data_IF_102332160461
#
_entry.id   IF_102332160461
#
_cell.length_a   1.000
_cell.length_b   1.000
_cell.length_c   1.000
_cell.angle_alpha   90.00
_cell.angle_beta   90.00
_cell.angle_gamma   90.00
#
_symmetry.space_group_name_H-M   'P 1'
#
loop_
_entity.id
_entity.type
_entity.pdbx_description
1 polymer ?
#
# COMPACT_ATOMS: atom_id res chain seq x y z
N UNK A 1 -2.61 -19.87 -2.65
CA UNK A 1 -2.36 -18.79 -1.23
C UNK A 1 -1.03 -19.23 -0.18
N UNK A 2 -0.70 -17.79 -0.37
CA UNK A 2 0.86 -17.44 0.32
C UNK A 2 1.37 -17.53 1.46
N UNK A 3 2.17 -18.56 1.85
CA UNK A 3 1.98 -18.88 3.55
C UNK A 3 2.47 -18.04 4.18
N UNK A 4 2.16 -17.02 5.21
CA UNK A 4 2.81 -15.67 5.90
C UNK A 4 3.70 -16.31 6.33
N UNK A 5 4.70 -17.26 7.12
CA UNK A 5 5.43 -17.86 7.74
C UNK A 5 7.10 -17.96 7.03
N UNK A 6 6.50 -17.66 5.56
CA UNK A 6 8.20 -17.68 4.88
C UNK A 6 8.04 -15.34 4.38
N UNK A 7 7.69 -15.00 4.76
CA UNK A 7 7.38 -13.67 4.24
C UNK A 7 8.61 -12.68 5.13
N UNK A 8 9.12 -11.79 4.74
CA UNK A 8 9.46 -10.67 5.61
C UNK A 8 8.69 -9.46 5.30
N UNK A 9 8.08 -8.77 6.05
CA UNK A 9 7.62 -7.95 5.35
C UNK A 9 8.53 -6.00 5.10
N UNK A 10 8.16 -5.76 4.14
CA UNK A 10 8.67 -4.53 3.48
C UNK A 10 7.77 -3.22 4.09
N UNK A 11 9.30 -2.24 4.75
CA UNK A 11 9.02 -1.04 5.15
C UNK A 11 9.72 0.17 4.71
N UNK A 12 9.19 1.08 4.92
CA UNK A 12 9.55 2.26 4.34
C UNK A 12 10.46 2.81 4.59
N UNK A 13 11.41 3.97 4.77
CA UNK A 13 11.95 4.41 4.65
C UNK A 13 11.75 5.49 5.64
N UNK A 14 10.63 6.18 5.74
CA UNK A 14 10.31 7.18 6.45
C UNK A 14 8.96 7.14 6.81
N UNK A 15 7.95 7.99 7.33
CA UNK A 15 6.42 7.97 7.07
C UNK A 15 6.53 9.33 6.34
N UNK A 16 5.73 8.65 5.03
CA UNK A 16 5.65 9.67 4.19
C UNK A 16 3.81 10.06 3.85
N UNK A 17 3.94 11.00 3.70
CA UNK A 17 2.14 11.31 3.38
C UNK A 17 2.36 12.09 1.52
N UNK A 18 1.89 10.97 1.18
CA UNK A 18 1.63 10.87 -0.25
C UNK A 18 0.30 11.09 -0.95
N UNK A 19 0.12 12.50 -1.81
CA UNK A 19 -1.33 12.58 -2.13
C UNK A 19 -0.87 12.84 -3.41
N UNK A 20 -1.86 12.52 -4.48
CA UNK A 20 -2.48 12.31 -5.92
C UNK A 20 -3.51 12.17 -6.29
N UNK A 21 -4.04 12.42 -7.44
CA UNK A 21 -5.54 12.22 -8.10
C UNK A 21 -5.77 10.96 -8.84
N UNK A 22 -7.12 9.96 -8.30
CA UNK A 22 -6.85 9.55 -9.88
C UNK A 22 -7.87 10.01 -11.19
N UNK A 23 -7.55 10.45 -12.04
CA UNK A 23 -8.30 10.71 -13.22
C UNK A 23 -8.47 9.35 -14.41
N UNK A 24 -9.50 9.85 -14.83
CA UNK A 24 -10.19 8.81 -15.89
C UNK A 24 -9.53 9.79 -17.15
N UNK A 25 -9.17 10.04 -17.68
CA UNK A 25 -8.71 10.76 -18.89
C UNK A 25 -6.91 10.01 -18.71
N UNK A 26 -6.83 8.86 -19.94
CA UNK A 26 -6.24 7.82 -20.01
C UNK A 26 -4.85 8.27 -19.96
N UNK A 27 -3.71 10.01 -20.35
CA UNK A 27 -2.66 10.50 -20.29
C UNK A 27 -2.75 10.61 -18.58
N UNK A 28 -3.77 11.03 -18.25
CA UNK A 28 -3.70 11.36 -16.70
C UNK A 28 -3.32 10.29 -16.19
N UNK A 29 -4.07 9.17 -15.95
CA UNK A 29 -4.32 8.17 -15.03
C UNK A 29 -2.92 7.26 -15.40
N UNK A 30 -2.40 7.13 -16.67
CA UNK A 30 -0.87 7.01 -16.78
C UNK A 30 0.01 7.29 -15.69
N UNK A 31 0.15 8.99 -16.08
CA UNK A 31 1.02 9.70 -15.10
C UNK A 31 0.68 9.65 -13.45
N UNK A 32 -0.55 9.84 -13.31
CA UNK A 32 -0.76 9.67 -11.67
C UNK A 32 -0.47 7.65 -11.24
N UNK A 33 -0.73 7.22 -12.19
CA UNK A 33 0.10 6.00 -12.05
C UNK A 33 1.25 5.23 -11.73
N UNK A 34 2.29 6.05 -12.94
CA UNK A 34 3.63 6.34 -12.64
C UNK A 34 4.17 7.26 -11.51
N UNK A 35 3.69 7.94 -11.21
CA UNK A 35 4.04 9.04 -10.00
C UNK A 35 3.67 7.82 -8.69
N UNK A 36 2.53 7.59 -8.75
CA UNK A 36 2.07 6.59 -7.61
C UNK A 36 3.39 5.60 -7.54
N UNK A 37 3.19 4.79 -8.63
CA UNK A 37 4.50 3.55 -8.37
C UNK A 37 5.55 4.37 -8.18
N UNK A 38 6.28 5.30 -8.93
CA UNK A 38 7.35 5.72 -8.27
C UNK A 38 7.92 6.45 -6.72
N UNK A 39 6.81 6.40 -6.59
CA UNK A 39 6.73 7.06 -4.70
C UNK A 39 6.85 6.08 -4.08
N UNK A 40 5.76 4.87 -3.95
CA UNK A 40 6.15 4.00 -3.65
C UNK A 40 7.41 2.99 -3.61
N UNK A 41 8.25 2.82 -4.94
CA UNK A 41 9.07 2.08 -4.89
C UNK A 41 10.53 3.24 -4.49
N UNK A 42 10.18 4.51 -4.25
CA UNK A 42 11.24 5.20 -3.83
C UNK A 42 11.36 5.06 -2.13
N UNK A 43 10.10 4.88 -1.59
CA UNK A 43 10.18 4.73 -0.17
C UNK A 43 9.95 3.01 0.03
N UNK A 44 9.93 1.98 -0.74
CA UNK A 44 10.20 0.85 -0.39
C UNK A 44 10.95 0.16 -1.15
N UNK A 45 12.53 0.58 -0.86
CA UNK A 45 13.95 0.44 -1.55
C UNK A 45 13.88 -1.31 -1.47
N UNK A 46 13.52 -1.86 -1.16
CA UNK A 46 13.45 -3.59 -1.35
C UNK A 46 13.07 -3.99 -2.94
N UNK A 47 11.48 -3.44 -3.06
CA UNK A 47 11.12 -3.24 -4.55
C UNK A 47 11.70 -3.25 -5.60
N UNK A 48 13.17 -2.64 -5.27
CA UNK A 48 13.94 -2.27 -6.35
C UNK A 48 15.20 -3.29 -6.33
N UNK A 49 14.88 -4.22 -5.97
CA UNK A 49 16.13 -5.68 -6.06
C UNK A 49 15.51 -6.27 -6.99
N UNK A 50 16.09 -6.25 -8.45
CA UNK A 50 15.77 -6.89 -9.62
C UNK A 50 15.51 -8.79 -9.59
N UNK A 51 15.71 -9.46 -8.45
CA UNK A 51 16.11 -10.79 -8.53
C UNK A 51 15.05 -11.49 -7.09
N UNK A 52 14.46 -10.48 -6.52
CA UNK A 52 13.75 -10.62 -5.33
C UNK A 52 12.36 -11.03 -5.91
N UNK A 53 11.51 -11.55 -5.61
CA UNK A 53 9.74 -11.89 -5.74
C UNK A 53 8.86 -11.46 -4.20
N UNK A 54 8.35 -10.20 -4.87
CA UNK A 54 7.17 -9.70 -3.62
C UNK A 54 5.61 -10.06 -3.98
N UNK A 55 5.04 -10.25 -3.10
CA UNK A 55 3.77 -10.28 -2.71
C UNK A 55 3.03 -9.47 -2.21
N UNK A 56 1.91 -9.07 -2.24
CA UNK A 56 0.87 -7.98 -1.70
C UNK A 56 -0.24 -8.38 -0.71
N UNK A 57 -0.63 -8.33 -0.34
CA UNK A 57 -1.88 -8.57 0.30
C UNK A 57 -2.65 -7.07 0.69
N UNK A 58 -4.27 -7.10 0.02
CA UNK A 58 -5.36 -6.22 0.21
C UNK A 58 -6.49 -6.97 1.45
N UNK A 59 -6.40 -6.30 1.92
CA UNK A 59 -7.75 -6.22 2.85
C UNK A 59 -8.97 -4.68 2.78
N UNK A 60 -10.06 -5.62 1.94
CA UNK A 60 -11.27 -4.38 1.65
C UNK A 60 -12.06 -4.29 3.14
N UNK A 61 -11.95 -3.15 4.24
CA UNK A 61 -12.62 -3.35 4.80
C UNK A 61 -14.23 -2.25 4.71
N UNK A 62 -15.39 -2.85 5.06
CA UNK A 62 -16.81 -2.10 4.52
C UNK A 62 -17.28 -1.20 5.77
N UNK A 63 -16.41 -1.79 6.91
CA UNK A 63 -17.62 -0.78 8.23
C UNK A 63 -15.88 -0.36 8.94
N UNK A 64 -15.92 0.32 9.59
CA UNK A 64 -14.98 0.47 11.01
C UNK A 64 -14.68 -0.28 11.55
N UNK A 65 -15.54 -1.49 11.90
CA UNK A 65 -15.39 -1.98 13.28
C UNK A 65 -14.63 -3.05 12.25
N UNK A 66 -14.21 -3.43 11.23
CA UNK A 66 -13.93 -4.54 10.15
C UNK A 66 -12.20 -3.98 10.35
N UNK A 67 -12.15 -2.80 10.14
CA UNK A 67 -10.37 -1.85 9.72
C UNK A 67 -10.25 -1.66 11.35
N UNK A 68 -10.76 -1.71 12.12
CA UNK A 68 -10.68 -1.74 13.79
C UNK A 68 -9.74 -3.07 14.15
N UNK A 69 -10.92 -3.99 13.80
CA UNK A 69 -10.48 -5.83 14.14
C UNK A 69 -9.21 -5.88 13.23
N UNK A 70 -8.95 -5.54 11.91
CA UNK A 70 -7.79 -5.81 11.36
C UNK A 70 -6.53 -5.23 11.48
N UNK A 71 -6.87 -4.11 12.06
CA UNK A 71 -5.51 -3.25 12.87
C UNK A 71 -5.39 -3.82 13.99
N UNK A 72 -6.38 -4.10 15.12
CA UNK A 72 -5.91 -4.90 16.23
C UNK A 72 -4.93 -6.38 15.83
N UNK A 73 -5.42 -7.34 14.71
CA UNK A 73 -4.42 -8.23 14.46
C UNK A 73 -3.40 -7.73 13.89
N UNK A 74 -2.66 -6.85 13.74
CA UNK A 74 -1.50 -6.12 12.81
C UNK A 74 -0.83 -6.47 14.15
N UNK A 75 -1.05 -5.93 14.66
CA UNK A 75 -0.46 -4.99 16.14
C UNK A 75 0.14 -6.53 17.32
N UNK A 76 -1.28 -7.11 17.27
CA UNK A 76 -1.07 -8.01 18.29
C UNK A 76 0.01 -9.44 17.46
N UNK A 77 0.05 -9.14 16.42
CA UNK A 77 0.70 -10.54 15.34
C UNK A 77 2.71 -9.59 15.23
N UNK A 78 2.71 -8.33 16.13
CA UNK A 78 4.10 -7.66 15.94
C UNK A 78 4.21 -7.89 14.23
N UNK A 79 3.46 -7.69 13.49
CA UNK A 79 3.48 -7.65 12.14
C UNK A 79 3.84 -5.78 12.02
N UNK A 80 4.71 -5.96 10.53
CA UNK A 80 5.37 -4.31 10.18
C UNK A 80 3.84 -3.72 9.92
N UNK A 81 3.55 -2.52 9.80
CA UNK A 81 2.62 -1.55 10.00
C UNK A 81 1.87 -1.65 8.55
N UNK A 82 1.12 -1.83 7.73
CA UNK A 82 0.38 -1.94 6.22
C UNK A 82 0.30 -0.77 5.86
N UNK A 83 0.44 -0.14 4.42
CA UNK A 83 0.34 0.65 3.77
C UNK A 83 -1.34 1.23 4.55
N UNK A 84 -1.38 2.01 4.61
CA UNK A 84 -2.68 2.88 4.95
C UNK A 84 -2.73 4.02 3.85
N UNK A 85 -4.25 3.71 2.85
CA UNK A 85 -4.77 4.44 1.65
C UNK A 85 -5.61 4.60 1.80
N UNK A 86 -6.03 6.39 1.59
CA UNK A 86 -7.21 6.82 1.45
C UNK A 86 -7.72 7.25 0.10
N UNK A 87 -8.91 6.66 -0.32
CA UNK A 87 -9.69 6.99 -1.42
C UNK A 87 -10.41 8.33 -1.23
N UNK A 88 -10.56 9.09 -1.94
CA UNK A 88 -12.03 10.05 -2.30
C UNK A 88 -12.54 10.36 -3.55
N UNK A 89 -13.74 10.95 -3.49
CA UNK A 89 -14.14 11.47 -4.52
C UNK A 89 -14.12 12.81 -4.69
N UNK A 90 -13.43 13.34 -5.49
CA UNK A 90 -13.49 14.80 -5.57
C UNK A 90 -15.25 15.19 -5.75
N UNK A 91 -15.23 16.60 -5.06
CA UNK A 91 -16.72 16.99 -5.79
C UNK A 91 -16.78 17.79 -7.06
N UNK A 92 -17.20 17.36 -8.02
CA UNK A 92 -17.70 18.12 -8.92
C UNK A 92 -18.22 19.17 -8.73
#
# INVERSE_FOLDING_TARGET
MVNPKTRQPLSPRKIVNVSGKIHYNESNQAWNTIKLKSEFLNEFHQLKEKRSKFSYEMIFGRTEEEMIETMKKVVKDKTLMPVLMFLYKDKS
#
